data_IF_792184460217
#
_entry.id   IF_792184460217
#
_cell.length_a   1.000
_cell.length_b   1.000
_cell.length_c   1.000
_cell.angle_alpha   90.00
_cell.angle_beta   90.00
_cell.angle_gamma   90.00
#
_symmetry.space_group_name_H-M   'P 1'
#
loop_
_entity.id
_entity.type
_entity.pdbx_description
1 polymer ?
#
# COMPACT_ATOMS: atom_id res chain seq x y z
N UNK A 1 0.11 18.25 -2.68
CA UNK A 1 -1.17 18.68 -3.46
C UNK A 1 -1.79 17.89 -4.59
N UNK A 2 -2.46 17.22 -3.92
CA UNK A 2 -3.80 17.30 -4.22
C UNK A 2 -4.16 15.75 -4.68
N UNK A 3 -5.46 15.18 -5.13
CA UNK A 3 -6.46 14.50 -4.39
C UNK A 3 -6.38 13.18 -3.81
N UNK A 4 -7.02 12.75 -2.85
CA UNK A 4 -7.56 11.35 -2.56
C UNK A 4 -8.15 11.72 -1.16
N UNK A 5 -9.08 11.65 -1.08
CA UNK A 5 -9.84 12.54 0.36
C UNK A 5 -8.97 13.43 1.08
N UNK A 6 -9.97 14.38 1.36
CA UNK A 6 -9.79 15.71 1.56
C UNK A 6 -8.81 16.03 3.17
N UNK A 7 -8.14 14.97 3.27
CA UNK A 7 -7.53 15.39 4.53
C UNK A 7 -5.71 15.40 4.21
N UNK A 8 -5.07 16.57 3.67
CA UNK A 8 -3.37 16.17 3.82
C UNK A 8 -2.82 16.09 4.72
N UNK A 9 -2.90 14.55 5.20
CA UNK A 9 -1.84 14.12 6.11
C UNK A 9 -0.45 14.41 5.78
N UNK A 10 0.51 14.82 6.67
CA UNK A 10 1.83 14.75 6.82
C UNK A 10 2.03 13.12 6.72
N UNK A 11 3.19 12.66 5.78
CA UNK A 11 3.50 11.25 5.74
C UNK A 11 4.24 11.33 6.64
N UNK A 12 3.42 10.14 7.86
CA UNK A 12 4.59 10.11 9.37
C UNK A 12 4.86 8.46 9.17
N UNK A 13 6.74 8.45 9.12
CA UNK A 13 7.08 7.42 9.67
C UNK A 13 6.68 6.16 10.50
N UNK A 14 5.67 6.58 11.47
CA UNK A 14 5.13 5.60 12.17
C UNK A 14 3.78 4.80 11.71
N UNK A 15 2.92 5.72 10.78
CA UNK A 15 2.18 4.73 9.67
C UNK A 15 2.49 4.19 8.43
N UNK A 16 3.57 4.17 7.87
CA UNK A 16 4.14 3.59 7.16
C UNK A 16 4.98 2.69 7.62
N UNK A 17 5.78 2.34 9.00
CA UNK A 17 6.25 1.59 10.03
C UNK A 17 5.11 0.49 10.26
N UNK A 18 3.67 0.98 10.45
CA UNK A 18 3.03 -0.06 11.61
C UNK A 18 2.22 -0.51 10.05
N UNK A 19 2.12 -0.16 8.67
CA UNK A 19 1.72 -0.87 7.95
C UNK A 19 2.08 -1.88 7.06
N UNK A 20 3.59 -1.68 7.03
CA UNK A 20 4.78 -2.76 6.72
C UNK A 20 4.69 -3.82 7.82
N UNK A 21 4.87 -3.64 9.30
CA UNK A 21 4.51 -4.12 9.93
C UNK A 21 3.41 -5.28 10.12
N UNK A 22 1.88 -4.74 9.66
CA UNK A 22 1.06 -5.70 9.77
C UNK A 22 0.90 -6.90 8.52
N UNK A 23 2.37 -6.63 7.24
CA UNK A 23 1.95 -7.21 6.30
C UNK A 23 3.40 -8.13 6.74
N UNK A 24 4.22 -8.08 7.25
CA UNK A 24 4.80 -9.12 8.34
C UNK A 24 4.54 -10.31 8.97
N UNK A 25 2.99 -9.97 9.22
CA UNK A 25 2.25 -11.21 10.03
C UNK A 25 2.88 -12.77 9.65
N UNK A 26 3.21 -13.66 10.34
CA UNK A 26 3.49 -15.05 10.61
C UNK A 26 5.33 -14.99 9.92
N UNK A 27 5.73 -13.49 9.44
CA UNK A 27 7.31 -14.22 8.95
C UNK A 27 7.98 -14.26 10.10
N UNK A 28 9.32 -14.91 10.08
CA UNK A 28 10.51 -14.76 10.96
C UNK A 28 11.08 -13.41 11.46
N UNK A 29 10.59 -12.37 12.88
CA UNK A 29 11.50 -11.58 12.98
C UNK A 29 12.30 -10.93 12.75
N UNK A 30 13.20 -12.56 13.25
CA UNK A 30 14.67 -12.51 12.75
C UNK A 30 15.32 -12.25 11.33
N UNK A 31 13.98 -12.43 10.26
CA UNK A 31 14.49 -12.77 9.02
C UNK A 31 14.11 -11.32 8.34
N UNK A 32 13.23 -10.21 8.75
CA UNK A 32 12.78 -9.59 8.29
C UNK A 32 12.19 -8.35 8.95
N UNK A 33 13.26 -7.09 9.23
CA UNK A 33 13.42 -5.76 9.79
C UNK A 33 12.61 -4.89 9.19
N UNK A 34 11.16 -4.58 9.14
CA UNK A 34 10.69 -3.79 9.05
C UNK A 34 10.94 -1.80 9.23
N UNK A 35 11.45 -1.77 10.29
CA UNK A 35 11.90 -1.00 10.43
C UNK A 35 13.01 -0.56 9.33
N UNK A 36 13.67 -1.21 9.15
CA UNK A 36 15.07 -1.06 8.04
C UNK A 36 14.40 -0.39 6.62
N UNK A 37 13.58 -1.50 6.57
CA UNK A 37 12.68 -1.36 5.09
C UNK A 37 11.52 0.11 5.23
N UNK A 38 11.08 0.43 6.16
CA UNK A 38 10.46 1.76 6.29
C UNK A 38 11.61 2.82 6.34
N UNK A 39 12.64 3.16 6.32
CA UNK A 39 13.65 3.94 6.72
C UNK A 39 14.26 4.38 4.97
N UNK A 40 14.71 3.28 4.57
CA UNK A 40 14.38 3.38 3.33
C UNK A 40 13.68 3.73 1.95
N UNK A 41 12.38 3.30 2.63
CA UNK A 41 11.22 3.99 1.91
C UNK A 41 10.94 5.49 2.21
N UNK A 42 11.44 5.73 3.43
CA UNK A 42 11.12 7.46 3.22
C UNK A 42 12.48 8.02 2.91
N UNK A 43 13.56 7.79 2.64
CA UNK A 43 14.57 8.62 2.17
C UNK A 43 14.09 8.28 0.52
N UNK A 44 13.44 7.67 -0.30
CA UNK A 44 13.14 8.14 -1.50
C UNK A 44 11.51 8.79 -1.78
N UNK A 45 11.18 8.98 -0.64
CA UNK A 45 9.75 9.95 -0.73
C UNK A 45 10.16 11.29 -1.70
N UNK A 46 9.47 11.63 -2.18
CA UNK A 46 8.96 13.57 -2.28
C UNK A 46 7.85 14.10 -2.02
N UNK A 47 7.68 15.28 -1.58
CA UNK A 47 6.98 16.51 -1.44
C UNK A 47 5.72 16.17 -2.58
N UNK A 48 4.46 15.39 -1.97
CA UNK A 48 3.25 14.99 -2.87
C UNK A 48 2.98 13.71 -3.53
N UNK A 49 3.87 12.72 -3.01
CA UNK A 49 3.86 11.13 -3.07
C UNK A 49 2.87 10.87 -2.51
N UNK A 50 2.24 10.24 -3.90
CA UNK A 50 0.75 9.37 -3.22
C UNK A 50 1.01 8.01 -2.36
N UNK A 51 0.09 7.67 -1.78
CA UNK A 51 -0.40 6.31 -1.44
C UNK A 51 0.20 5.24 -2.28
N UNK A 52 -0.12 5.31 -3.43
CA UNK A 52 0.15 4.62 -4.40
C UNK A 52 1.36 4.29 -4.84
N UNK A 53 2.01 5.01 -4.98
CA UNK A 53 3.75 5.29 -5.16
C UNK A 53 4.20 4.86 -4.04
N UNK A 54 3.36 5.62 -2.76
CA UNK A 54 5.00 4.84 -1.75
C UNK A 54 4.85 3.81 -1.55
N UNK A 55 3.39 3.13 -1.76
CA UNK A 55 3.28 1.26 -1.61
C UNK A 55 4.12 0.84 -2.34
N UNK A 56 4.41 1.24 -3.65
CA UNK A 56 5.55 0.68 -5.14
C UNK A 56 6.40 0.64 -4.52
N UNK A 57 7.16 2.03 -3.94
CA UNK A 57 8.14 2.36 -3.68
C UNK A 57 8.91 1.31 -2.05
N UNK A 58 7.48 1.25 -1.90
CA UNK A 58 8.15 -0.24 -0.32
C UNK A 58 8.00 -1.46 -0.98
N UNK A 59 6.95 -1.83 -1.66
CA UNK A 59 7.28 -3.20 -2.23
C UNK A 59 8.27 -3.55 -2.89
N UNK A 60 9.01 -2.18 -3.90
CA UNK A 60 10.41 -2.59 -4.54
C UNK A 60 11.83 -2.60 -3.49
N UNK A 61 11.30 -1.68 -2.74
CA UNK A 61 12.72 -1.84 -1.57
C UNK A 61 12.90 -2.88 -0.96
N UNK A 62 11.12 -3.22 -0.55
CA UNK A 62 11.57 -4.73 -0.01
C UNK A 62 12.05 -5.61 -0.78
N UNK A 63 11.79 -6.02 -2.02
CA UNK A 63 12.48 -6.71 -3.51
C UNK A 63 13.79 -6.95 -3.32
N UNK A 64 14.32 -5.70 -3.79
CA UNK A 64 15.99 -5.30 -3.52
C UNK A 64 16.58 -6.26 -2.21
N UNK A 65 15.72 -5.97 -1.20
CA UNK A 65 16.46 -6.88 0.53
C UNK A 65 16.16 -8.28 -0.03
N UNK A 66 15.34 -8.90 -0.87
CA UNK A 66 15.31 -10.27 -0.63
C UNK A 66 16.69 -10.94 -1.06
N UNK A 67 18.10 -10.11 -1.19
CA UNK A 67 19.19 -10.37 -1.44
C UNK A 67 19.64 -10.98 0.45
N UNK A 68 19.30 -9.81 1.08
CA UNK A 68 19.58 -10.52 3.00
C UNK A 68 18.57 -11.76 3.09
N UNK A 69 17.39 -11.93 2.41
CA UNK A 69 16.49 -13.15 3.39
C UNK A 69 15.59 -13.27 2.29
N UNK A 70 15.18 -14.66 2.20
CA UNK A 70 14.00 -14.60 1.39
C UNK A 70 12.69 -14.14 1.40
N UNK A 71 12.37 -14.32 2.77
CA UNK A 71 11.05 -13.17 3.48
C UNK A 71 10.96 -11.98 2.90
N UNK A 72 12.07 -11.42 2.77
CA UNK A 72 11.25 -9.81 1.99
C UNK A 72 10.59 -9.92 0.72
N UNK A 73 10.88 -11.34 0.09
CA UNK A 73 10.27 -11.51 -1.54
C UNK A 73 8.82 -11.50 -1.28
N UNK A 74 8.75 -12.42 0.10
CA UNK A 74 7.38 -12.51 0.43
C UNK A 74 6.21 -11.32 0.80
N UNK A 75 7.35 -10.44 1.84
CA UNK A 75 6.36 -9.19 2.51
C UNK A 75 6.66 -8.13 0.64
N UNK A 76 7.09 -7.99 -0.06
CA UNK A 76 7.59 -7.25 -1.55
C UNK A 76 5.93 -7.73 -2.36
N UNK A 77 5.85 -9.28 -2.38
CA UNK A 77 4.56 -9.17 -2.84
C UNK A 77 3.14 -9.38 -1.75
N UNK A 78 3.31 -9.21 -0.94
CA UNK A 78 2.01 -9.10 0.14
C UNK A 78 1.75 -7.40 0.30
N UNK A 79 2.93 -6.44 0.20
CA UNK A 79 2.95 -5.02 0.05
C UNK A 79 1.43 -4.63 -1.72
N UNK A 80 2.84 -6.03 -3.09
CA UNK A 80 1.97 -5.70 -4.03
C UNK A 80 0.70 -6.10 -4.12
N UNK A 81 0.07 -6.90 -3.34
CA UNK A 81 -1.50 -7.23 -3.83
C UNK A 81 -2.33 -6.84 -2.70
N UNK A 82 -1.65 -6.20 -1.56
CA UNK A 82 -2.80 -5.23 -0.84
C UNK A 82 -2.63 -3.62 -1.54
N UNK A 83 -2.04 -3.91 -2.01
CA UNK A 83 -2.10 -2.32 -3.06
C UNK A 83 -2.91 -2.69 -4.24
N UNK A 84 -3.17 -4.00 -4.85
CA UNK A 84 -3.97 -4.57 -5.61
C UNK A 84 -5.25 -4.80 -5.56
N UNK A 85 -5.49 -4.90 -4.50
CA UNK A 85 -6.82 -5.17 -3.59
C UNK A 85 -7.88 -4.00 -3.23
N UNK A 86 -6.67 -2.82 -2.51
CA UNK A 86 -7.38 -1.40 -2.95
C UNK A 86 -7.78 -0.85 -4.55
N UNK A 87 -7.08 -0.77 -5.32
CA UNK A 87 -7.51 -0.71 -6.54
C UNK A 87 -8.75 -1.54 -7.04
N UNK A 88 -8.86 -2.62 -6.57
CA UNK A 88 -9.99 -3.54 -7.26
C UNK A 88 -11.34 -3.32 -6.72
N UNK A 89 -11.13 -3.06 -5.20
CA UNK A 89 -12.23 -2.88 -4.70
C UNK A 89 -12.95 -1.48 -4.85
N UNK A 90 -12.47 -0.24 -5.18
CA UNK A 90 -12.75 0.77 -5.56
C UNK A 90 -13.44 0.92 -7.34
N UNK A 91 -12.67 -0.54 -8.39
CA UNK A 91 -13.30 -0.28 -9.08
C UNK A 91 -14.93 -1.60 -8.80
N UNK A 92 -14.58 -2.62 -8.11
CA UNK A 92 -15.98 -3.14 -7.53
C UNK A 92 -17.28 -2.76 -6.82
N UNK A 93 -16.83 -1.27 -6.24
CA UNK A 93 -17.84 -0.71 -5.75
C UNK A 93 -18.76 0.20 -6.99
N UNK A 94 -18.06 0.62 -7.72
CA UNK A 94 -18.50 1.06 -8.69
C UNK A 94 -19.39 0.73 -9.47
N UNK A 95 -18.70 -0.53 -10.33
CA UNK A 95 -19.92 -1.61 -10.76
C UNK A 95 -21.07 -1.76 -9.83
N UNK A 96 -21.00 -2.59 -8.85
CA UNK A 96 -22.29 -2.88 -8.23
C UNK A 96 -23.42 -1.37 -7.72
N UNK A 97 -22.52 -0.16 -7.57
CA UNK A 97 -23.80 1.31 -7.77
C UNK A 97 -24.04 0.77 -9.13
N UNK A 98 -23.45 1.24 -9.90
CA UNK A 98 -24.38 1.47 -11.44
C UNK A 98 -24.98 0.33 -11.84
N UNK A 99 -25.24 -1.58 -11.36
CA UNK A 99 -26.01 -2.27 -11.68
C UNK A 99 -27.27 -2.25 -10.63
N UNK A 100 -27.45 -1.75 -9.56
CA UNK A 100 -28.56 -0.88 -9.25
C UNK A 100 -29.19 0.37 -8.90
N UNK A 101 -28.52 1.05 -10.00
CA UNK A 101 -29.58 1.60 -10.88
C UNK A 101 -30.19 1.58 -11.78
N UNK A 102 -31.63 0.72 -11.08
CA UNK A 102 -33.13 1.20 -12.15
C UNK A 102 -33.43 2.51 -12.58
N UNK A 103 -33.38 2.75 -13.69
CA UNK A 103 -33.98 4.19 -14.15
C UNK A 103 -34.97 4.11 -13.65
N UNK A 104 -36.11 4.86 -12.71
CA UNK A 104 -37.13 4.78 -12.57
C UNK A 104 -37.79 5.86 -14.11
N UNK A 105 -38.61 4.74 -14.84
CA UNK A 105 -39.31 5.21 -15.60
C UNK A 105 -40.67 5.08 -15.48
N UNK A 106 -40.32 7.11 -15.76
CA UNK A 106 -41.62 7.41 -15.76
C UNK A 106 -43.20 7.26 -16.33
N UNK A 107 -43.48 8.06 -14.67
CA UNK A 107 -45.48 7.63 -15.27
C UNK A 107 -45.97 7.46 -16.43
#
# INVERSE_FOLDING_TARGET
MRISDGRHEAVSFDKIAHRIEKLCYGLNPEGVDHIEVSQKVITGLYKGVTTVELDNLAAETAADMMTKHPDYAILAARIAISNLHKKVEKVFTFVRFFANFHPPFTA
#
